data_IF_192292042751
#
_entry.id   IF_192292042751
#
_cell.length_a   1.000
_cell.length_b   1.000
_cell.length_c   1.000
_cell.angle_alpha   90.00
_cell.angle_beta   90.00
_cell.angle_gamma   90.00
#
_symmetry.space_group_name_H-M   'P 1'
#
loop_
_entity.id
_entity.type
_entity.pdbx_description
1 polymer ?
#
# COMPACT_ATOMS: atom_id res chain seq x y z
N UNK A 1 -11.53 14.48 0.53
CA UNK A 1 -12.91 13.76 1.19
C UNK A 1 -12.95 13.48 1.93
N UNK A 2 -13.95 14.59 2.82
CA UNK A 2 -14.40 14.03 4.19
C UNK A 2 -14.62 12.70 4.38
N UNK A 3 -13.57 11.70 5.23
CA UNK A 3 -13.86 10.59 5.56
C UNK A 3 -14.69 10.95 6.95
N UNK A 4 -15.88 10.23 6.74
CA UNK A 4 -17.29 10.20 7.73
C UNK A 4 -17.07 9.41 8.96
N UNK A 5 -16.13 9.41 10.07
CA UNK A 5 -15.61 8.81 10.93
C UNK A 5 -16.26 8.79 11.93
N UNK A 6 -17.03 7.91 12.65
CA UNK A 6 -17.71 7.77 13.93
C UNK A 6 -16.77 7.07 15.20
N UNK A 7 -17.93 7.82 16.12
CA UNK A 7 -16.77 7.42 17.44
C UNK A 7 -17.99 5.98 18.15
N UNK A 8 -17.09 5.54 18.74
CA UNK A 8 -18.06 4.28 19.23
C UNK A 8 -19.41 4.93 20.25
N UNK A 9 -19.43 6.03 20.38
CA UNK A 9 -20.55 6.53 21.04
C UNK A 9 -21.31 7.04 20.03
N UNK A 10 -21.24 7.40 19.12
CA UNK A 10 -22.40 7.69 17.84
C UNK A 10 -22.62 6.50 17.32
N UNK A 11 -21.91 5.73 17.17
CA UNK A 11 -22.21 4.11 16.58
C UNK A 11 -23.52 3.78 18.35
N UNK A 12 -22.75 3.77 19.21
CA UNK A 12 -23.71 3.13 19.98
C UNK A 12 -25.14 3.97 19.96
N UNK A 13 -25.48 4.68 20.00
CA UNK A 13 -26.37 6.00 20.04
C UNK A 13 -27.12 5.42 18.81
N UNK A 14 -26.66 5.21 17.57
CA UNK A 14 -27.35 4.77 15.89
C UNK A 14 -27.62 4.07 16.54
N UNK A 15 -26.84 2.60 16.75
CA UNK A 15 -26.98 1.39 16.62
C UNK A 15 -28.37 0.65 17.59
N UNK A 16 -28.41 1.58 18.72
CA UNK A 16 -29.44 1.71 19.85
C UNK A 16 -29.24 -0.01 20.75
N UNK A 17 -27.71 0.00 20.78
CA UNK A 17 -26.99 -0.84 21.91
C UNK A 17 -25.64 0.18 22.99
N UNK A 18 -25.45 -0.60 23.71
CA UNK A 18 -24.37 -0.43 24.71
C UNK A 18 -23.11 -0.21 24.01
N UNK A 19 -22.50 0.79 24.40
CA UNK A 19 -21.23 1.14 24.43
C UNK A 19 -20.39 -0.09 24.33
N UNK A 20 -20.50 -0.83 25.41
CA UNK A 20 -19.59 -1.94 25.46
C UNK A 20 -19.87 -3.16 24.59
N UNK A 21 -21.13 -3.04 24.29
CA UNK A 21 -21.57 -4.30 22.86
C UNK A 21 -20.96 -3.90 21.34
N UNK A 22 -20.80 -2.48 21.58
CA UNK A 22 -19.79 -2.43 19.86
C UNK A 22 -18.72 -2.86 20.47
N UNK A 23 -17.71 -1.89 21.41
CA UNK A 23 -16.27 -2.63 21.96
C UNK A 23 -15.86 -4.25 21.38
N UNK A 24 -17.12 -5.04 22.41
CA UNK A 24 -16.64 -6.27 21.84
C UNK A 24 -16.52 -6.99 20.31
N UNK A 25 -17.14 -6.14 19.67
CA UNK A 25 -16.93 -6.50 17.96
C UNK A 25 -15.85 -5.73 17.28
N UNK A 26 -15.10 -4.66 18.71
CA UNK A 26 -13.98 -4.17 18.05
C UNK A 26 -12.46 -5.31 18.02
N UNK A 27 -12.81 -6.50 17.25
CA UNK A 27 -11.18 -7.36 17.80
C UNK A 27 -10.37 -6.96 17.18
N UNK A 28 -9.12 -7.40 17.70
CA UNK A 28 -7.21 -6.88 16.72
C UNK A 28 -7.52 -6.65 15.36
N UNK A 29 -7.59 -7.64 15.08
CA UNK A 29 -7.95 -7.65 13.33
C UNK A 29 -8.92 -6.58 12.66
N UNK A 30 -10.23 -6.48 13.74
CA UNK A 30 -11.13 -5.17 12.78
C UNK A 30 -10.94 -3.63 13.29
N UNK A 31 -9.74 -3.78 14.44
CA UNK A 31 -9.12 -2.97 14.98
C UNK A 31 -8.12 -1.95 13.72
N UNK A 32 -7.18 -3.04 13.07
CA UNK A 32 -6.27 -3.12 12.29
C UNK A 32 -7.09 -2.68 10.77
N UNK A 33 -7.66 -3.04 10.52
CA UNK A 33 -8.63 -2.49 9.16
C UNK A 33 -9.61 -1.66 9.23
N UNK A 34 -10.60 -1.28 10.52
CA UNK A 34 -11.36 -0.47 10.19
C UNK A 34 -11.42 1.01 11.66
N UNK A 35 -10.48 0.66 12.40
CA UNK A 35 -9.95 1.87 13.42
C UNK A 35 -9.05 2.53 13.47
N UNK A 36 -9.43 3.79 13.32
CA UNK A 36 -8.48 4.89 13.70
C UNK A 36 -8.20 5.62 14.68
N UNK A 37 -7.30 5.95 15.41
CA UNK A 37 -7.54 6.91 16.34
C UNK A 37 -6.85 8.71 15.68
N UNK A 38 -7.54 9.63 16.19
CA UNK A 38 -7.98 10.77 16.07
C UNK A 38 -8.04 11.75 17.12
N UNK A 39 -6.52 12.77 17.06
CA UNK A 39 -6.50 13.58 18.17
C UNK A 39 -7.77 14.71 17.64
N UNK A 40 -8.60 14.96 18.74
CA UNK A 40 -10.17 15.48 18.88
C UNK A 40 -9.92 16.47 20.42
N UNK A 41 -10.21 17.42 20.70
CA UNK A 41 -10.31 18.38 21.96
C UNK A 41 -9.08 17.86 22.69
N UNK A 42 -7.74 17.86 22.20
CA UNK A 42 -6.74 17.48 23.08
C UNK A 42 -6.91 16.01 23.01
N UNK A 43 -7.87 15.27 23.45
CA UNK A 43 -7.86 13.58 23.55
C UNK A 43 -7.68 12.81 22.04
N UNK A 44 -6.85 11.60 22.60
CA UNK A 44 -6.92 10.27 21.26
C UNK A 44 -8.67 9.59 21.61
N UNK A 45 -9.16 9.64 20.46
CA UNK A 45 -10.52 9.36 20.21
C UNK A 45 -10.09 8.42 19.36
N UNK A 46 -10.90 6.98 19.61
CA UNK A 46 -11.08 5.99 18.43
C UNK A 46 -12.14 5.96 17.90
N UNK A 47 -11.93 6.62 16.71
CA UNK A 47 -13.04 6.19 15.11
C UNK A 47 -13.05 5.33 14.65
N UNK A 48 -14.32 4.82 14.12
CA UNK A 48 -14.49 3.95 13.16
C UNK A 48 -14.85 4.27 11.29
N UNK A 49 -14.10 4.32 10.72
CA UNK A 49 -13.90 4.04 9.38
C UNK A 49 -15.14 3.77 8.69
N UNK A 50 -15.93 4.39 7.63
CA UNK A 50 -16.97 3.94 6.99
C UNK A 50 -17.49 2.51 6.30
N UNK A 51 -16.54 1.33 6.12
CA UNK A 51 -16.19 0.43 6.46
C UNK A 51 -16.55 -0.32 7.53
N UNK A 52 -16.13 0.01 8.65
CA UNK A 52 -16.01 -0.57 9.71
C UNK A 52 -17.64 -0.07 10.17
N UNK A 53 -17.97 0.74 10.23
CA UNK A 53 -19.62 1.33 10.37
C UNK A 53 -20.50 0.02 9.70
N UNK A 54 -20.32 -0.43 8.45
CA UNK A 54 -21.43 -1.00 7.82
C UNK A 54 -21.27 -2.24 8.10
N UNK A 55 -20.35 -2.82 8.69
CA UNK A 55 -20.10 -4.31 9.18
C UNK A 55 -20.93 -4.24 10.86
N UNK A 56 -20.76 -2.88 11.43
CA UNK A 56 -20.88 -3.25 12.69
C UNK A 56 -22.65 -3.03 13.02
N UNK A 57 -22.46 -2.40 11.39
CA UNK A 57 -24.34 -2.01 11.46
C UNK A 57 -25.44 -2.98 11.07
N UNK A 58 -24.31 -3.87 10.40
CA UNK A 58 -25.39 -5.35 9.42
C UNK A 58 -25.47 -6.27 11.29
N UNK A 59 -24.19 -6.24 11.34
CA UNK A 59 -24.57 -7.47 12.77
C UNK A 59 -25.33 -6.27 13.84
N UNK A 60 -25.40 -5.28 14.40
CA UNK A 60 -26.31 -4.85 15.10
C UNK A 60 -27.97 -4.93 14.83
N UNK A 61 -27.97 -4.44 13.36
CA UNK A 61 -29.19 -4.32 12.77
C UNK A 61 -29.62 -6.13 12.63
N UNK A 62 -29.12 -6.80 12.34
CA UNK A 62 -29.88 -8.40 12.39
C UNK A 62 -30.69 -8.48 13.51
N UNK A 63 -29.81 -8.41 14.59
CA UNK A 63 -31.03 -8.59 16.13
C UNK A 63 -32.04 -7.87 16.57
N UNK A 64 -31.87 -6.89 15.77
CA UNK A 64 -33.18 -6.17 16.34
C UNK A 64 -34.64 -6.20 15.76
N UNK A 65 -34.92 -7.30 15.30
CA UNK A 65 -36.15 -8.24 14.97
C UNK A 65 -36.86 -8.67 15.82
N UNK A 66 -36.29 -8.71 16.75
CA UNK A 66 -36.94 -9.09 18.14
C UNK A 66 -37.43 -8.26 19.33
N UNK A 67 -38.23 -7.06 19.18
CA UNK A 67 -38.45 -6.29 20.36
C UNK A 67 -38.61 -6.93 21.73
N UNK A 68 -37.72 -7.13 22.27
CA UNK A 68 -38.42 -7.40 24.09
C UNK A 68 -38.92 -6.18 24.43
N UNK A 69 -39.46 -5.87 24.28
CA UNK A 69 -40.53 -5.23 25.42
C UNK A 69 -40.40 -5.65 26.90
N UNK A 70 -40.23 -5.09 27.23
CA UNK A 70 -40.04 -5.00 29.16
C UNK A 70 -41.42 -5.09 29.78
N UNK A 71 -41.39 -6.53 29.94
CA UNK A 71 -42.49 -6.88 30.79
C UNK A 71 -42.61 -7.56 31.46
N UNK A 72 -41.97 -7.38 32.71
CA UNK A 72 -42.18 -8.67 33.71
C UNK A 72 -43.86 -9.03 34.07
N UNK A 73 -44.46 -10.05 34.21
CA UNK A 73 -45.58 -10.63 34.34
C UNK A 73 -45.45 -11.98 34.16
N UNK A 74 -45.65 -12.82 34.74
CA UNK A 74 -45.81 -14.74 35.05
C UNK A 74 -46.88 -14.76 34.08
N UNK A 75 -46.87 -16.46 33.40
CA UNK A 75 -47.93 -16.62 32.90
C UNK A 75 -47.53 -17.70 31.78
N UNK A 76 -47.85 -19.58 32.49
CA UNK A 76 -47.43 -20.41 32.03
C UNK A 76 -48.71 -20.74 30.55
N UNK A 77 -47.71 -20.96 29.34
CA UNK A 77 -48.67 -22.25 28.50
C UNK A 77 -48.53 -21.19 26.83
N UNK A 78 -48.72 -21.94 26.02
CA UNK A 78 -49.13 -22.26 24.32
C UNK A 78 -48.30 -22.48 23.85
N UNK A 79 -47.72 -24.04 23.52
CA UNK A 79 -47.28 -24.14 21.70
C UNK A 79 -47.92 -23.11 20.74
N UNK A 80 -47.32 -22.58 19.99
CA UNK A 80 -48.17 -21.80 19.08
C UNK A 80 -46.85 -21.85 18.06
N UNK A 81 -46.98 -22.84 16.82
CA UNK A 81 -46.36 -22.86 15.60
C UNK A 81 -45.92 -21.65 14.90
N UNK A 82 -44.79 -20.14 14.15
CA UNK A 82 -45.07 -19.15 13.67
C UNK A 82 -44.41 -19.72 12.25
N UNK A 83 -45.03 -19.52 11.18
CA UNK A 83 -44.32 -19.89 10.20
C UNK A 83 -43.88 -18.70 9.60
N UNK A 84 -41.95 -19.12 9.64
CA UNK A 84 -41.13 -17.94 9.30
C UNK A 84 -40.96 -18.23 7.75
N UNK A 85 -41.29 -17.65 6.70
CA UNK A 85 -41.89 -17.49 5.54
C UNK A 85 -41.82 -15.96 4.90
N UNK A 86 -40.43 -15.48 4.31
CA UNK A 86 -40.92 -14.29 3.58
C UNK A 86 -40.54 -12.95 3.95
N UNK A 87 -39.06 -12.60 4.76
CA UNK A 87 -38.89 -11.61 4.44
C UNK A 87 -37.15 -11.20 4.38
N UNK A 88 -36.16 -12.41 4.30
CA UNK A 88 -34.77 -11.98 4.73
C UNK A 88 -33.96 -12.16 3.27
N UNK A 89 -35.03 -12.27 2.33
CA UNK A 89 -34.96 -12.16 0.60
C UNK A 89 -34.75 -10.74 0.34
N UNK A 90 -34.87 -9.62 0.77
CA UNK A 90 -34.47 -8.63 0.41
C UNK A 90 -33.51 -7.67 0.25
N UNK A 91 -33.54 -8.05 2.22
CA UNK A 91 -31.83 -7.20 3.05
C UNK A 91 -30.53 -8.01 2.18
N UNK A 92 -30.60 -9.35 1.97
CA UNK A 92 -29.67 -10.14 1.40
C UNK A 92 -29.52 -9.88 -0.12
N UNK A 93 -30.64 -9.52 -0.95
CA UNK A 93 -30.32 -8.08 -2.09
C UNK A 93 -29.40 -7.28 -2.30
N UNK A 94 -29.66 -6.54 -1.66
CA UNK A 94 -29.08 -4.88 -1.27
C UNK A 94 -27.50 -5.36 -0.68
N UNK A 95 -27.15 -6.08 0.20
CA UNK A 95 -25.73 -6.34 0.49
C UNK A 95 -25.42 -6.94 -0.85
N UNK A 96 -25.74 -8.15 -1.30
CA UNK A 96 -25.38 -8.80 -2.63
C UNK A 96 -25.29 -7.32 -3.80
N UNK A 97 -25.86 -6.41 -3.99
CA UNK A 97 -25.81 -5.35 -5.21
C UNK A 97 -24.54 -4.43 -4.67
N UNK A 98 -24.39 -4.38 -3.05
CA UNK A 98 -23.50 -3.58 -2.81
C UNK A 98 -22.19 -4.19 -3.16
N UNK A 99 -21.91 -5.51 -2.50
CA UNK A 99 -21.00 -6.35 -2.76
C UNK A 99 -20.15 -6.64 -4.11
N UNK A 100 -21.37 -6.39 -5.04
CA UNK A 100 -20.89 -6.62 -6.64
C UNK A 100 -20.52 -5.30 -6.82
N UNK A 101 -21.08 -4.06 -6.62
CA UNK A 101 -20.84 -2.87 -6.92
C UNK A 101 -19.19 -2.43 -6.18
N UNK A 102 -18.90 -2.87 -5.23
CA UNK A 102 -17.25 -2.74 -4.52
C UNK A 102 -16.39 -4.37 -5.35
N UNK A 103 -16.87 -4.77 -6.02
CA UNK A 103 -16.23 -5.89 -7.33
C UNK A 103 -16.19 -5.60 -7.90
N UNK A 104 -16.92 -4.81 -8.73
CA UNK A 104 -16.53 -3.88 -9.93
C UNK A 104 -15.56 -2.65 -9.92
N UNK A 105 -16.04 -1.90 -8.23
CA UNK A 105 -14.68 -0.74 -8.18
C UNK A 105 -12.87 -1.30 -7.93
N UNK A 106 -12.81 -2.62 -7.36
CA UNK A 106 -11.75 -2.99 -7.35
C UNK A 106 -11.26 -3.66 -8.52
N UNK A 107 -11.73 -4.02 -9.43
CA UNK A 107 -11.66 -5.07 -10.92
C UNK A 107 -11.18 -3.63 -11.55
N UNK A 108 -11.92 -2.48 -11.76
CA UNK A 108 -11.15 -1.56 -11.90
C UNK A 108 -10.10 -0.73 -11.29
N UNK A 109 -10.24 -0.67 -10.04
CA UNK A 109 -8.97 -0.44 -9.15
C UNK A 109 -7.48 -1.52 -9.69
N UNK A 110 -7.54 -2.31 -9.81
CA UNK A 110 -6.60 -3.83 -10.62
C UNK A 110 -6.27 -3.33 -11.96
N UNK A 111 -7.40 -3.41 -12.79
CA UNK A 111 -6.99 -2.63 -14.20
C UNK A 111 -5.99 -1.33 -14.18
N UNK A 112 -6.61 -0.44 -13.68
CA UNK A 112 -5.64 0.67 -13.93
C UNK A 112 -4.27 0.72 -12.85
N UNK A 113 -4.01 -0.09 -12.22
CA UNK A 113 -2.38 -0.48 -11.11
C UNK A 113 -1.88 -1.31 -12.51
N UNK A 114 -2.63 -2.45 -12.80
CA UNK A 114 -1.90 -3.26 -13.78
C UNK A 114 -1.22 -2.56 -15.35
N UNK A 115 -2.17 -1.26 -15.78
CA UNK A 115 -1.66 -0.45 -16.91
C UNK A 115 -0.64 0.30 -16.05
N UNK A 116 -0.51 0.82 -15.14
CA UNK A 116 0.51 1.73 -14.40
C UNK A 116 1.84 0.70 -14.55
N UNK A 117 1.57 -0.35 -13.97
CA UNK A 117 2.70 -1.28 -13.78
C UNK A 117 3.14 -1.62 -14.98
N UNK A 118 2.70 -1.82 -16.47
CA UNK A 118 3.03 -2.14 -17.87
C UNK A 118 3.70 -0.95 -18.27
N UNK A 119 2.73 0.31 -18.36
CA UNK A 119 3.71 1.65 -18.11
C UNK A 119 5.31 1.37 -17.51
N UNK A 120 5.34 1.31 -16.73
CA UNK A 120 6.54 1.63 -15.93
C UNK A 120 7.33 0.32 -16.41
N UNK A 121 7.26 -1.08 -16.88
CA UNK A 121 8.01 -2.12 -17.13
C UNK A 121 8.05 -1.40 -18.61
N UNK A 122 7.30 -0.62 -19.87
CA UNK A 122 8.06 -0.27 -20.72
C UNK A 122 8.85 0.94 -20.53
N UNK A 123 9.46 1.99 -19.87
CA UNK A 123 9.80 3.10 -19.32
C UNK A 123 11.52 2.12 -19.13
N UNK A 124 10.88 1.18 -17.66
CA UNK A 124 12.66 0.74 -17.49
C UNK A 124 13.30 -0.04 -18.38
N UNK A 125 12.19 -1.06 -19.45
CA UNK A 125 12.70 -1.50 -20.77
C UNK A 125 13.98 -0.66 -21.88
N UNK A 126 12.84 0.63 -21.63
CA UNK A 126 14.00 1.73 -22.49
C UNK A 126 15.12 2.31 -21.86
N UNK A 127 14.88 2.50 -20.59
CA UNK A 127 16.00 3.21 -20.07
C UNK A 127 17.39 1.80 -20.34
N UNK A 128 16.87 0.41 -20.05
CA UNK A 128 17.96 -0.26 -20.21
C UNK A 128 18.10 -0.54 -21.42
N UNK A 129 17.64 -0.16 -22.76
CA UNK A 129 18.20 -0.16 -23.92
C UNK A 129 19.21 0.54 -24.27
N UNK A 130 18.77 1.65 -23.88
CA UNK A 130 19.39 3.09 -24.02
C UNK A 130 20.87 2.83 -23.45
N UNK A 131 20.73 2.33 -22.39
CA UNK A 131 21.95 2.08 -21.39
C UNK A 131 23.23 0.98 -21.82
N UNK A 132 22.16 0.21 -22.52
CA UNK A 132 23.73 -0.91 -23.58
C UNK A 132 24.09 -0.24 -24.67
N UNK A 133 23.03 0.49 -25.69
CA UNK A 133 23.52 1.34 -26.69
C UNK A 133 24.56 2.91 -25.94
N UNK A 134 24.84 3.07 -25.00
CA UNK A 134 25.16 4.17 -24.44
C UNK A 134 26.77 3.48 -24.17
N UNK A 135 26.62 2.57 -23.57
CA UNK A 135 27.76 1.55 -23.11
C UNK A 135 28.74 1.05 -24.58
N UNK A 136 27.73 0.39 -25.44
CA UNK A 136 28.93 0.20 -27.13
C UNK A 136 29.43 1.49 -27.39
N UNK A 137 28.64 2.52 -27.22
CA UNK A 137 29.34 3.59 -27.98
C UNK A 137 30.15 4.41 -27.65
N UNK A 138 30.60 3.90 -25.93
CA UNK A 138 31.47 4.11 -24.79
C UNK A 138 32.60 3.15 -25.03
N UNK A 139 32.37 2.00 -25.43
CA UNK A 139 33.45 1.26 -26.10
C UNK A 139 33.88 1.10 -27.26
N UNK A 140 32.79 1.46 -28.35
CA UNK A 140 33.54 2.51 -29.72
C UNK A 140 35.11 3.24 -29.53
N UNK A 141 34.30 4.31 -28.90
CA UNK A 141 34.98 5.39 -28.22
C UNK A 141 36.66 4.63 -27.97
N UNK A 142 36.35 3.98 -26.72
CA UNK A 142 37.78 3.83 -26.33
C UNK A 142 38.46 2.92 -27.25
N UNK A 143 37.98 1.89 -27.54
CA UNK A 143 39.13 1.47 -29.30
C UNK A 143 39.06 2.42 -29.95
N UNK A 144 38.41 3.23 -30.59
CA UNK A 144 39.01 4.39 -31.41
C UNK A 144 40.29 5.07 -30.99
N UNK A 145 40.33 5.95 -29.34
CA UNK A 145 41.14 6.82 -28.97
C UNK A 145 42.61 5.92 -28.68
N UNK A 146 41.98 4.26 -28.79
CA UNK A 146 43.49 3.54 -28.37
C UNK A 146 43.68 2.84 -29.71
N UNK A 147 43.27 2.96 -30.81
CA UNK A 147 43.87 2.96 -32.43
C UNK A 147 44.15 4.23 -32.35
N UNK A 148 43.48 5.45 -32.43
CA UNK A 148 44.02 6.41 -32.51
C UNK A 148 45.52 7.18 -31.77
N UNK A 149 46.12 6.02 -31.22
CA UNK A 149 47.61 6.40 -30.02
C UNK A 149 48.13 5.31 -30.36
N UNK A 150 47.93 4.55 -30.95
CA UNK A 150 48.89 3.42 -31.49
C UNK A 150 48.80 3.94 -32.71
N UNK A 151 48.23 4.80 -33.56
CA UNK A 151 48.82 5.43 -34.91
C UNK A 151 49.74 6.53 -34.82
N UNK A 152 49.18 7.21 -33.89
CA UNK A 152 50.28 8.37 -33.56
C UNK A 152 51.45 7.79 -32.89
N UNK A 153 51.79 6.99 -32.67
CA UNK A 153 52.83 6.41 -31.85
C UNK A 153 53.94 5.53 -32.94
N UNK A 154 53.56 5.86 -34.46
CA UNK A 154 53.98 5.37 -35.35
C UNK A 154 55.40 6.48 -35.61
N UNK A 155 56.49 5.76 -35.97
CA UNK A 155 57.86 6.74 -35.61
C UNK A 155 58.15 7.83 -36.12
N UNK A 156 57.30 9.26 -35.85
CA UNK A 156 58.21 10.93 -36.36
C UNK A 156 59.08 10.50 -35.04
N UNK A 157 60.43 10.08 -36.47
CA UNK A 157 61.92 10.62 -36.07
C UNK A 157 61.59 12.47 -35.94
N UNK A 158 61.44 12.91 -34.71
CA UNK A 158 62.35 13.97 -34.96
C UNK A 158 62.56 14.16 -33.47
N UNK A 159 63.67 14.91 -33.18
CA UNK A 159 64.65 14.41 -31.86
C UNK A 159 63.58 15.30 -30.31
N UNK A 160 63.75 14.66 -29.61
CA UNK A 160 64.09 15.33 -28.04
C UNK A 160 62.75 15.30 -27.32
N UNK A 161 63.93 14.08 -26.41
CA UNK A 161 62.79 13.99 -24.70
C UNK A 161 61.39 13.01 -24.32
N UNK A 162 62.31 11.80 -24.10
CA UNK A 162 61.74 11.06 -23.07
C UNK A 162 61.11 11.64 -21.81
N UNK A 163 59.89 11.61 -21.39
CA UNK A 163 59.74 11.49 -19.82
C UNK A 163 58.96 10.69 -20.36
N UNK A 164 59.14 9.15 -19.65
CA UNK A 164 58.06 8.42 -19.20
C UNK A 164 57.23 8.83 -17.68
N UNK A 165 55.64 8.82 -17.91
CA UNK A 165 55.20 8.24 -16.80
C UNK A 165 53.58 7.23 -17.25
N UNK A 166 54.22 5.64 -17.31
CA UNK A 166 53.77 4.84 -17.56
C UNK A 166 52.91 4.39 -16.26
N UNK A 167 51.84 4.35 -15.89
CA UNK A 167 51.43 3.90 -14.75
C UNK A 167 49.92 3.30 -15.20
N UNK A 168 49.71 1.62 -15.68
CA UNK A 168 48.60 0.96 -15.63
C UNK A 168 48.41 0.85 -14.59
N UNK A 169 47.27 0.75 -13.80
CA UNK A 169 46.99 -0.28 -12.95
C UNK A 169 46.81 -1.88 -13.15
N UNK A 170 47.53 -2.57 -12.87
CA UNK A 170 46.88 -3.94 -12.63
C UNK A 170 45.81 -4.81 -11.52
N UNK A 171 44.92 -5.23 -12.10
CA UNK A 171 43.92 -5.50 -11.09
C UNK A 171 44.18 -7.31 -10.65
N UNK A 172 44.28 -6.83 -9.06
CA UNK A 172 44.59 -7.80 -8.23
C UNK A 172 42.94 -8.16 -7.23
N UNK A 173 42.41 -9.35 -7.79
CA UNK A 173 41.91 -9.89 -6.74
C UNK A 173 42.28 -10.55 -5.48
N UNK A 174 41.71 -9.77 -4.50
CA UNK A 174 41.42 -10.24 -3.22
C UNK A 174 40.76 -9.49 -1.78
N UNK A 175 39.50 -9.72 -1.74
CA UNK A 175 39.23 -9.10 -0.37
C UNK A 175 40.32 -9.82 1.14
N UNK A 176 40.16 -8.83 1.88
CA UNK A 176 39.43 -8.43 3.14
C UNK A 176 39.83 -7.15 4.00
N UNK A 177 38.26 -6.64 3.75
CA UNK A 177 37.96 -6.03 5.26
C UNK A 177 39.09 -4.91 6.15
N UNK A 178 38.39 -3.92 5.85
CA UNK A 178 38.46 -2.48 6.42
C UNK A 178 37.80 -1.79 6.51
N UNK A 179 36.30 -0.92 7.19
CA UNK A 179 36.02 0.09 7.63
C UNK A 179 35.46 1.00 5.95
N UNK A 180 33.80 1.39 6.41
CA UNK A 180 33.26 2.58 5.82
C UNK A 180 33.62 3.83 6.44
N UNK A 181 33.71 4.79 5.48
CA UNK A 181 33.98 6.21 5.44
C UNK A 181 33.08 7.49 5.47
N UNK A 182 32.46 7.43 6.46
CA UNK A 182 31.59 8.11 6.32
C UNK A 182 30.95 9.05 5.58
N UNK A 183 29.71 8.93 4.29
CA UNK A 183 29.27 10.36 3.26
C UNK A 183 28.83 10.86 4.16
N UNK A 184 29.62 12.08 3.84
CA UNK A 184 28.34 13.82 4.34
C UNK A 184 27.62 13.87 3.57
N UNK A 185 25.69 12.94 3.78
CA UNK A 185 24.54 14.05 2.75
C UNK A 185 24.49 15.23 3.75
N UNK A 186 24.11 16.55 2.62
CA UNK A 186 23.46 17.39 2.78
C UNK A 186 22.40 17.67 4.12
N UNK A 187 23.04 18.80 5.00
CA UNK A 187 21.97 19.31 5.72
C UNK A 187 21.06 20.10 5.08
N UNK A 188 19.76 19.95 4.76
CA UNK A 188 18.63 20.50 4.91
C UNK A 188 18.41 21.37 6.16
N UNK A 189 18.14 22.97 5.99
CA UNK A 189 18.23 23.63 7.28
C UNK A 189 16.60 23.50 7.85
N UNK A 190 16.95 23.97 9.03
CA UNK A 190 15.80 24.98 9.61
C UNK A 190 14.17 24.75 9.23
#
# INVERSE_FOLDING_TARGET
MNENLKTIRELADEFKVSKQAVRKRLTDEFRANYVKTVYSNGVETLVVTVGGYRLLKQHFSSSNGSENVDSNVGGNGGNANVTSDNKQTTDNSYVFKILEQQLVVKDKQIENKDSQISQMQNLLDQQQRLALQDKQLLEEYKAEIKDLKALTMAPHDDGEKEVTSDKQPEPENSTPKSQPKPKKWWRFGK
#
